data_IF_060468427021
#
_entry.id   IF_060468427021
#
_cell.length_a   1.000
_cell.length_b   1.000
_cell.length_c   1.000
_cell.angle_alpha   90.00
_cell.angle_beta   90.00
_cell.angle_gamma   90.00
#
_symmetry.space_group_name_H-M   'P 1'
#
loop_
_entity.id
_entity.type
_entity.pdbx_description
1 polymer ?
#
# COMPACT_ATOMS: atom_id res chain seq x y z
N UNK A 1 10.31 21.83 -18.24
CA UNK A 1 9.39 22.42 -18.08
C UNK A 1 8.44 22.27 -16.94
N UNK A 2 8.41 23.19 -16.42
CA UNK A 2 7.23 23.28 -15.22
C UNK A 2 5.80 22.92 -15.46
N UNK A 3 5.44 21.98 -15.57
CA UNK A 3 4.49 21.11 -15.74
C UNK A 3 3.48 22.37 -14.57
N UNK A 4 2.40 23.55 -15.03
CA UNK A 4 1.44 23.93 -14.24
C UNK A 4 0.15 23.01 -14.52
N UNK A 5 0.31 22.21 -12.71
CA UNK A 5 -1.26 21.90 -12.21
C UNK A 5 -2.22 22.77 -12.75
N UNK A 6 -3.37 22.41 -12.60
CA UNK A 6 -4.55 23.12 -12.77
C UNK A 6 -4.77 23.14 -11.04
N UNK A 7 -5.28 24.64 -11.17
CA UNK A 7 -5.55 25.30 -9.68
C UNK A 7 -6.56 25.37 -9.48
N UNK A 8 -7.15 24.56 -9.00
CA UNK A 8 -8.72 24.60 -8.58
C UNK A 8 -8.89 25.65 -7.28
N UNK A 9 -9.75 26.13 -6.76
CA UNK A 9 -9.55 27.37 -5.73
C UNK A 9 -10.26 26.24 -4.41
N UNK A 10 -9.23 26.69 -3.62
CA UNK A 10 -10.13 25.55 -2.40
C UNK A 10 -11.54 26.48 -1.62
N UNK A 11 -12.13 25.25 -0.83
CA UNK A 11 -13.30 26.03 0.08
C UNK A 11 -12.35 27.08 1.44
N UNK A 12 -13.61 27.62 2.02
CA UNK A 12 -13.36 28.96 2.99
C UNK A 12 -12.53 28.43 4.13
N UNK A 13 -13.72 26.71 4.85
CA UNK A 13 -13.91 26.73 5.85
C UNK A 13 -12.78 26.38 6.73
N UNK A 14 -13.22 25.85 7.89
CA UNK A 14 -11.83 25.25 8.44
C UNK A 14 -12.40 24.25 9.14
N UNK A 15 -11.74 23.09 8.85
CA UNK A 15 -11.89 21.73 8.86
C UNK A 15 -10.78 20.84 9.47
N UNK A 16 -10.98 20.52 10.90
CA UNK A 16 -10.35 19.29 11.88
C UNK A 16 -10.58 17.76 10.81
N UNK A 17 -9.62 16.88 10.62
CA UNK A 17 -9.21 16.02 9.91
C UNK A 17 -9.01 15.05 11.40
N UNK A 18 -9.00 13.66 11.29
CA UNK A 18 -8.56 12.77 11.75
C UNK A 18 -7.90 11.95 10.60
N UNK A 19 -6.80 11.02 11.15
CA UNK A 19 -6.11 10.18 9.73
C UNK A 19 -6.30 8.44 9.99
N UNK A 20 -6.68 8.11 9.26
CA UNK A 20 -8.02 6.18 9.40
C UNK A 20 -6.81 5.63 8.61
N UNK A 21 -6.84 4.15 9.48
CA UNK A 21 -6.38 2.86 8.31
C UNK A 21 -7.67 2.59 7.49
N UNK A 22 -9.05 3.08 7.64
CA UNK A 22 -9.89 1.84 6.96
C UNK A 22 -10.26 3.06 6.11
N UNK A 23 -10.83 3.97 6.67
CA UNK A 23 -11.38 5.68 5.82
C UNK A 23 -9.34 6.88 5.77
N UNK A 24 -9.63 7.57 4.78
CA UNK A 24 -8.26 8.36 4.62
C UNK A 24 -8.65 9.41 5.92
N UNK A 25 -9.49 10.16 5.85
CA UNK A 25 -9.70 11.10 6.88
C UNK A 25 -11.38 11.00 6.91
N UNK A 26 -11.21 11.45 8.42
CA UNK A 26 -12.80 11.60 9.01
C UNK A 26 -12.79 12.87 9.91
N UNK A 27 -13.68 13.86 9.04
CA UNK A 27 -13.78 15.23 9.66
C UNK A 27 -14.68 15.95 10.91
N UNK A 28 -14.29 16.78 11.33
CA UNK A 28 -14.73 17.27 12.40
C UNK A 28 -16.40 17.34 12.65
N UNK A 29 -17.13 17.52 11.45
CA UNK A 29 -18.17 16.97 11.15
C UNK A 29 -18.96 16.10 11.04
N UNK A 30 -17.87 14.82 10.89
CA UNK A 30 -18.73 13.63 10.84
C UNK A 30 -18.33 12.56 9.71
N UNK A 31 -18.24 13.69 8.69
CA UNK A 31 -17.38 12.76 7.45
C UNK A 31 -16.34 12.14 7.13
N UNK A 32 -16.76 11.02 6.27
CA UNK A 32 -15.87 10.38 5.94
C UNK A 32 -15.59 10.18 4.98
N UNK A 33 -13.81 10.39 3.81
CA UNK A 33 -13.31 10.90 2.94
C UNK A 33 -12.03 9.45 2.80
N UNK A 34 -12.29 9.02 1.53
CA UNK A 34 -11.69 7.90 1.52
C UNK A 34 -12.02 6.53 2.02
N UNK A 35 -13.30 6.40 2.42
CA UNK A 35 -13.33 5.24 2.34
C UNK A 35 -12.80 3.91 1.92
N UNK A 36 -12.67 2.41 2.16
CA UNK A 36 -12.27 1.27 1.97
C UNK A 36 -10.71 1.54 1.46
N UNK A 37 -10.13 2.58 2.25
CA UNK A 37 -8.70 2.56 2.40
C UNK A 37 -7.78 1.32 3.11
N UNK A 38 -8.40 0.73 3.56
CA UNK A 38 -7.56 -0.42 4.68
C UNK A 38 -7.83 -1.55 3.71
N UNK A 39 -8.51 -2.16 2.60
CA UNK A 39 -8.83 -2.73 2.09
C UNK A 39 -8.11 -2.87 0.79
N UNK A 40 -7.32 -2.00 0.03
CA UNK A 40 -6.29 -1.51 -0.50
C UNK A 40 -5.04 -2.57 -0.22
N UNK A 41 -4.32 -1.89 0.75
CA UNK A 41 -2.70 -2.53 1.45
C UNK A 41 -3.24 -4.51 2.21
N UNK A 42 -4.61 -4.76 2.41
CA UNK A 42 -4.76 -5.84 2.74
C UNK A 42 -4.96 -6.86 1.42
N UNK A 43 -5.37 -6.55 0.37
CA UNK A 43 -5.49 -7.24 -0.80
C UNK A 43 -4.33 -7.45 -1.49
N UNK A 44 -3.39 -6.31 -1.61
CA UNK A 44 -2.03 -6.62 -2.35
C UNK A 44 -1.20 -7.21 -1.12
N UNK A 45 -1.39 -7.38 0.11
CA UNK A 45 -0.95 -8.08 1.38
C UNK A 45 -1.22 -9.45 0.87
N UNK A 46 -2.23 -10.07 0.85
CA UNK A 46 -3.09 -11.10 0.57
C UNK A 46 -2.42 -11.87 -0.55
N UNK A 47 -2.30 -11.22 -1.49
CA UNK A 47 -1.60 -11.94 -3.04
C UNK A 47 -0.74 -12.10 -3.09
N UNK A 48 0.23 -10.82 -2.32
CA UNK A 48 1.25 -11.41 -2.00
C UNK A 48 2.36 -12.62 -1.53
N UNK A 49 1.25 -12.55 -0.38
CA UNK A 49 1.17 -14.10 0.83
C UNK A 49 1.15 -15.53 -0.22
N UNK A 50 0.02 -15.86 -0.97
CA UNK A 50 -0.28 -16.48 -1.70
C UNK A 50 0.87 -16.68 -2.61
N UNK A 51 1.18 -15.47 -3.26
CA UNK A 51 2.70 -15.80 -4.40
C UNK A 51 4.05 -16.30 -3.93
N UNK A 52 4.18 -15.82 -3.04
CA UNK A 52 5.63 -15.59 -1.70
C UNK A 52 5.51 -17.40 -1.78
N UNK A 53 4.17 -17.94 -1.12
CA UNK A 53 4.22 -19.33 -0.83
C UNK A 53 4.76 -20.19 -2.42
N UNK A 54 3.85 -19.83 -3.26
CA UNK A 54 4.37 -20.78 -4.43
C UNK A 54 5.76 -20.59 -5.17
N UNK A 55 6.16 -18.97 -4.96
CA UNK A 55 7.43 -18.89 -5.11
C UNK A 55 8.31 -19.53 -4.11
N UNK A 56 8.03 -19.86 -3.07
CA UNK A 56 9.31 -20.62 -2.02
C UNK A 56 9.38 -21.68 -2.49
N UNK A 57 8.32 -22.97 -2.97
CA UNK A 57 8.35 -24.00 -3.33
C UNK A 57 9.36 -24.20 -4.53
N UNK A 58 9.16 -23.07 -5.42
CA UNK A 58 9.95 -23.30 -6.53
C UNK A 58 11.61 -22.92 -6.60
N UNK A 59 11.59 -21.87 -5.38
CA UNK A 59 12.88 -21.92 -4.72
C UNK A 59 13.29 -22.88 -4.19
N UNK A 60 12.63 -23.62 -3.51
CA UNK A 60 13.43 -25.22 -2.73
C UNK A 60 13.32 -25.96 -3.97
N UNK A 61 12.71 -26.30 -4.51
CA UNK A 61 13.25 -27.06 -6.05
C UNK A 61 14.09 -26.72 -7.14
N UNK A 62 14.39 -25.13 -7.01
CA UNK A 62 15.59 -24.85 -7.46
C UNK A 62 16.65 -25.30 -6.89
N UNK A 63 17.12 -24.88 -5.73
CA UNK A 63 17.90 -25.37 -4.89
C UNK A 63 18.28 -26.85 -4.93
N UNK A 64 16.85 -27.46 -4.92
CA UNK A 64 17.39 -29.18 -5.13
C UNK A 64 17.83 -30.11 -6.71
N UNK A 65 17.50 -29.04 -7.42
CA UNK A 65 17.98 -29.54 -9.03
C UNK A 65 19.25 -29.05 -8.36
N UNK A 66 19.83 -27.68 -8.59
CA UNK A 66 21.32 -27.73 -8.35
C UNK A 66 21.65 -28.09 -7.29
N UNK A 67 21.73 -28.57 -6.43
CA UNK A 67 22.75 -29.80 -5.37
C UNK A 67 22.44 -31.17 -6.17
N UNK A 68 21.50 -31.69 -6.83
CA UNK A 68 21.86 -32.64 -8.00
C UNK A 68 22.37 -32.49 -9.21
N UNK A 69 23.09 -31.24 -9.65
CA UNK A 69 23.95 -31.35 -10.69
C UNK A 69 23.01 -30.82 -11.61
N UNK A 70 21.94 -30.64 -11.63
CA UNK A 70 20.84 -30.42 -12.91
C UNK A 70 20.39 -29.06 -13.28
N UNK A 71 22.02 -28.30 -13.59
CA UNK A 71 21.85 -26.83 -13.56
C UNK A 71 21.44 -26.21 -14.67
N UNK A 72 21.04 -27.12 -15.82
CA UNK A 72 20.54 -25.97 -16.42
C UNK A 72 18.30 -25.76 -16.26
N UNK A 73 18.36 -26.93 -15.80
CA UNK A 73 16.63 -26.59 -14.86
C UNK A 73 16.81 -25.79 -14.28
N UNK A 74 17.71 -26.16 -12.88
CA UNK A 74 17.69 -25.06 -11.85
C UNK A 74 17.88 -23.26 -12.48
N UNK A 75 18.55 -23.34 -13.56
CA UNK A 75 18.74 -22.13 -14.55
C UNK A 75 17.53 -21.21 -14.76
N UNK A 76 16.79 -22.26 -15.49
CA UNK A 76 15.47 -21.99 -15.93
C UNK A 76 14.41 -21.63 -15.25
N UNK A 77 14.49 -22.24 -13.94
CA UNK A 77 13.49 -21.97 -12.46
C UNK A 77 13.87 -20.49 -12.63
N UNK A 78 15.30 -20.36 -12.72
CA UNK A 78 15.61 -18.76 -11.47
C UNK A 78 15.19 -17.59 -12.60
N UNK A 79 15.73 -18.03 -13.80
CA UNK A 79 15.59 -16.74 -15.02
C UNK A 79 13.79 -16.77 -15.24
N UNK A 80 12.98 -17.70 -15.43
CA UNK A 80 11.59 -17.77 -15.99
C UNK A 80 10.84 -17.80 -14.80
N UNK A 81 10.77 -17.79 -13.57
CA UNK A 81 10.20 -18.06 -12.72
C UNK A 81 10.52 -17.13 -10.88
N UNK A 82 11.71 -17.10 -10.94
CA UNK A 82 11.94 -16.14 -9.70
C UNK A 82 12.37 -14.49 -9.64
N UNK A 83 12.67 -14.66 -10.82
CA UNK A 83 12.69 -12.91 -11.06
C UNK A 83 11.57 -12.21 -10.44
N UNK A 84 12.16 -10.52 -10.56
CA UNK A 84 11.21 -9.59 -9.81
C UNK A 84 10.32 -8.52 -10.28
N UNK A 85 10.63 -9.14 -11.76
CA UNK A 85 9.74 -7.77 -12.93
C UNK A 85 8.04 -7.53 -12.44
N UNK A 86 7.79 -8.67 -12.17
CA UNK A 86 6.19 -8.50 -12.15
C UNK A 86 5.86 -8.12 -10.50
N UNK A 87 6.74 -8.53 -9.69
CA UNK A 87 6.65 -8.39 -8.53
C UNK A 87 6.65 -6.38 -8.26
N UNK A 88 7.68 -6.51 -8.70
CA UNK A 88 7.66 -4.63 -8.63
C UNK A 88 6.96 -3.69 -9.92
N UNK A 89 6.80 -4.32 -10.92
CA UNK A 89 5.48 -3.49 -11.47
C UNK A 89 4.16 -3.38 -10.51
N UNK A 90 3.59 -4.59 -10.15
CA UNK A 90 2.57 -4.33 -8.44
C UNK A 90 2.83 -3.56 -7.80
N UNK A 91 3.61 -3.47 -7.33
CA UNK A 91 4.21 -3.04 -6.01
C UNK A 91 3.74 -1.00 -6.62
N UNK A 92 4.82 -0.97 -7.86
CA UNK A 92 4.54 0.43 -8.30
C UNK A 92 3.32 0.69 -8.90
N UNK A 93 2.48 -0.12 -9.11
CA UNK A 93 1.07 0.14 -9.71
C UNK A 93 0.09 0.01 -7.63
N UNK A 94 -0.09 -1.00 -7.03
CA UNK A 94 -0.28 -0.53 -5.72
C UNK A 94 -0.15 0.91 -5.21
N UNK A 95 1.23 1.21 -5.37
CA UNK A 95 1.36 2.75 -4.66
C UNK A 95 0.87 3.86 -5.46
N UNK A 96 0.52 3.56 -6.47
CA UNK A 96 -0.12 4.42 -7.65
C UNK A 96 -1.51 4.61 -6.93
N UNK A 97 -2.44 3.34 -6.76
CA UNK A 97 -3.71 3.02 -6.56
C UNK A 97 -3.95 4.13 -5.13
N UNK A 98 -3.38 3.42 -4.24
CA UNK A 98 -3.33 3.86 -2.72
C UNK A 98 -3.29 5.50 -2.63
N UNK A 99 -1.52 6.05 -3.51
CA UNK A 99 -1.62 7.51 -3.17
C UNK A 99 -2.91 8.22 -4.04
N UNK A 100 -3.63 7.47 -5.37
CA UNK A 100 -4.52 8.12 -6.18
C UNK A 100 -5.72 8.68 -4.99
N UNK A 101 -6.07 7.15 -4.23
CA UNK A 101 -7.34 7.04 -3.65
C UNK A 101 -7.18 8.36 -2.52
N UNK A 102 -5.60 8.47 -1.86
CA UNK A 102 -5.54 8.97 -0.90
C UNK A 102 -5.22 11.04 -1.39
N UNK A 103 -5.17 10.94 -2.62
CA UNK A 103 -5.03 12.51 -3.20
C UNK A 103 -6.67 12.42 -3.40
N UNK A 104 -7.50 11.84 -3.92
CA UNK A 104 -8.91 11.91 -4.55
C UNK A 104 -9.63 12.40 -2.47
N UNK A 105 -9.48 11.87 -1.55
CA UNK A 105 -9.83 12.00 -0.60
C UNK A 105 -9.57 13.23 0.13
N UNK A 106 -8.17 13.70 -0.23
CA UNK A 106 -7.42 14.82 0.53
C UNK A 106 -7.81 16.10 -0.32
N UNK A 107 -8.55 15.96 -1.78
CA UNK A 107 -9.22 17.06 -2.54
C UNK A 107 -10.84 17.47 -1.74
N UNK A 108 -11.70 16.05 -1.67
CA UNK A 108 -12.93 16.40 -0.63
C UNK A 108 -12.96 17.23 0.03
N UNK A 109 -11.61 17.05 1.08
CA UNK A 109 -11.69 18.15 2.15
C UNK A 109 -10.96 19.23 2.13
N UNK A 110 -9.93 19.40 0.67
CA UNK A 110 -9.64 21.14 0.53
C UNK A 110 -10.66 21.43 -0.56
N UNK A 111 -11.48 21.01 -1.00
CA UNK A 111 -12.71 21.48 -1.75
C UNK A 111 -13.62 22.34 -0.70
N UNK A 112 -13.69 22.00 0.71
CA UNK A 112 -14.55 22.99 1.95
C UNK A 112 -13.93 23.50 2.67
N UNK A 113 -12.28 23.67 2.48
CA UNK A 113 -11.63 24.32 3.52
C UNK A 113 -10.31 24.78 3.02
N UNK A 114 -10.52 26.41 3.75
CA UNK A 114 -9.18 26.87 3.67
C UNK A 114 -8.14 26.93 4.68
N UNK A 115 -8.63 26.52 5.94
CA UNK A 115 -7.72 26.11 6.65
C UNK A 115 -8.02 24.04 7.15
N UNK A 116 -7.00 23.25 7.30
CA UNK A 116 -7.15 22.29 7.64
C UNK A 116 -6.56 21.53 8.79
N UNK A 117 -6.94 21.49 10.33
CA UNK A 117 -6.41 21.05 11.24
C UNK A 117 -6.05 19.72 11.25
N UNK A 118 -5.02 19.36 11.41
CA UNK A 118 -4.67 18.01 11.89
C UNK A 118 -3.96 17.39 12.66
N UNK A 119 -3.53 15.97 13.22
CA UNK A 119 -2.52 15.47 14.30
C UNK A 119 -1.15 15.16 13.66
N UNK A 120 -0.23 15.90 14.44
CA UNK A 120 1.29 15.18 13.88
C UNK A 120 1.19 13.80 14.33
N UNK A 121 1.65 13.23 13.04
CA UNK A 121 1.98 11.48 13.12
C UNK A 121 3.64 11.33 13.01
N UNK A 122 4.07 12.33 12.76
CA UNK A 122 5.79 11.75 12.84
C UNK A 122 6.10 11.39 14.08
N UNK A 123 5.45 10.74 15.53
CA UNK A 123 5.83 9.85 15.93
C UNK A 123 5.75 8.81 15.51
N UNK A 124 6.54 7.42 16.18
CA UNK A 124 6.31 6.04 15.83
C UNK A 124 5.34 5.73 17.28
N UNK A 125 4.51 5.40 16.30
CA UNK A 125 3.30 4.89 17.49
C UNK A 125 3.34 3.15 17.78
N UNK A 126 3.64 2.93 18.56
CA UNK A 126 3.56 1.61 19.24
C UNK A 126 2.41 0.79 19.54
N UNK A 127 2.09 -0.08 18.70
CA UNK A 127 1.13 -1.18 19.28
C UNK A 127 1.57 -1.76 20.56
N UNK A 128 0.60 -1.39 21.43
CA UNK A 128 1.01 -2.31 22.78
C UNK A 128 0.22 -4.03 23.18
N UNK A 129 -0.86 -4.45 21.71
CA UNK A 129 -0.72 -5.73 21.53
C UNK A 129 -0.24 -6.24 20.68
N UNK A 130 -0.22 -7.34 21.13
CA UNK A 130 -0.13 -8.48 19.90
C UNK A 130 -1.04 -9.03 19.07
N UNK A 131 -0.43 -8.76 17.85
CA UNK A 131 -1.40 -9.01 16.46
C UNK A 131 -1.30 -10.41 15.97
N UNK A 132 -2.45 -11.10 15.76
CA UNK A 132 -2.24 -11.95 14.51
C UNK A 132 -1.29 -11.44 13.57
N UNK A 133 -0.51 -12.67 12.76
CA UNK A 133 0.71 -12.46 12.15
C UNK A 133 0.01 -11.83 10.01
N UNK A 134 -1.11 -12.36 10.12
CA UNK A 134 -1.58 -11.51 8.78
C UNK A 134 -1.86 -10.39 9.25
N UNK A 135 -2.74 -9.84 10.61
CA UNK A 135 -3.21 -8.32 10.51
C UNK A 135 -1.66 -7.68 10.76
N UNK A 136 -0.46 -8.41 11.50
CA UNK A 136 0.64 -7.51 11.21
C UNK A 136 0.85 -7.22 9.42
N UNK A 137 1.25 -7.73 9.08
CA UNK A 137 1.26 -8.27 7.59
C UNK A 137 0.49 -7.16 6.81
N UNK A 138 -0.77 -6.88 6.81
CA UNK A 138 -1.82 -6.34 6.23
C UNK A 138 -1.64 -4.47 6.19
N UNK A 139 -1.11 -4.36 8.01
CA UNK A 139 -0.11 -2.97 8.15
C UNK A 139 0.84 -2.04 7.67
N UNK A 140 1.77 -3.31 7.79
CA UNK A 140 2.99 -3.22 7.42
C UNK A 140 3.42 -3.46 5.88
N UNK A 141 2.11 -3.53 4.92
CA UNK A 141 2.17 -3.88 3.75
C UNK A 141 2.81 -2.59 2.93
#
# INVERSE_FOLDING_TARGET
ETQACSTKPGGSGTVGVDKGYTEAYTASEGERHGESLGDLPAQESDACKVKGQRRHQLRDLEGKHRAKGHTRKADNLRHHNLGHRKRDRRQVRHRKQVRDHLCQAAHAVVDKAGIIACEDLSASMQSTKVRHRDTNRRLNG
#
